data_IF_796895348970
#
_entry.id   IF_796895348970
#
_cell.length_a   1.000
_cell.length_b   1.000
_cell.length_c   1.000
_cell.angle_alpha   90.00
_cell.angle_beta   90.00
_cell.angle_gamma   90.00
#
_symmetry.space_group_name_H-M   'P 1'
#
loop_
_entity.id
_entity.type
_entity.pdbx_description
1 polymer ?
#
# COMPACT_ATOMS: atom_id res chain seq x y z
N UNK A 1 -10.23 25.22 22.81
CA UNK A 1 -8.85 24.45 22.47
C UNK A 1 -9.65 24.39 20.99
N UNK A 2 -8.40 25.56 19.82
CA UNK A 2 -9.39 25.58 18.41
C UNK A 2 -8.68 24.76 17.60
N UNK A 3 -9.43 24.27 17.10
CA UNK A 3 -9.69 23.92 15.49
C UNK A 3 -7.99 24.13 14.78
N UNK A 4 -8.25 25.78 14.79
CA UNK A 4 -7.22 26.94 14.17
C UNK A 4 -5.55 26.34 14.91
N UNK A 5 -5.59 26.21 16.21
CA UNK A 5 -4.15 25.98 16.36
C UNK A 5 -3.44 24.28 16.25
N UNK A 6 -4.58 23.47 15.99
CA UNK A 6 -3.98 22.04 15.69
C UNK A 6 -3.66 22.19 14.16
N UNK A 7 -4.36 23.02 13.47
CA UNK A 7 -3.92 22.97 11.97
C UNK A 7 -2.56 23.84 11.75
N UNK A 8 -2.40 24.87 12.69
CA UNK A 8 -1.11 25.52 12.56
C UNK A 8 -0.10 24.81 13.13
N UNK A 9 -0.18 23.92 14.44
CA UNK A 9 1.09 22.60 14.89
C UNK A 9 1.06 22.06 13.81
N UNK A 10 0.45 21.24 13.05
CA UNK A 10 0.23 20.65 11.58
C UNK A 10 1.23 20.86 10.79
N UNK A 11 0.86 21.99 10.58
CA UNK A 11 1.84 22.91 9.54
C UNK A 11 3.36 23.36 10.10
N UNK A 12 3.49 23.14 11.33
CA UNK A 12 4.84 23.66 11.68
C UNK A 12 5.80 22.24 11.51
N UNK A 13 4.58 21.28 12.09
CA UNK A 13 5.27 19.69 12.21
C UNK A 13 5.85 19.72 10.76
N UNK A 14 5.01 19.77 9.38
CA UNK A 14 5.17 19.16 8.26
C UNK A 14 6.70 20.84 7.81
N UNK A 15 6.33 22.00 7.82
CA UNK A 15 7.54 22.55 7.89
C UNK A 15 9.18 21.69 8.92
N UNK A 16 8.97 21.38 9.58
CA UNK A 16 9.79 20.65 10.51
C UNK A 16 10.72 19.49 9.47
N UNK A 17 9.94 18.68 9.11
CA UNK A 17 9.92 17.33 8.39
C UNK A 17 11.00 18.22 6.76
N UNK A 18 10.40 19.08 6.33
CA UNK A 18 11.71 19.74 5.17
C UNK A 18 12.82 20.49 5.98
N UNK A 19 13.26 20.32 6.97
CA UNK A 19 14.72 20.48 7.42
C UNK A 19 15.51 20.11 7.14
N UNK A 20 16.81 20.31 6.73
CA UNK A 20 17.79 19.72 6.18
C UNK A 20 18.23 18.60 7.33
N UNK A 21 18.12 16.84 7.22
CA UNK A 21 18.88 15.93 8.15
C UNK A 21 20.03 16.63 8.03
N UNK A 22 20.71 16.31 9.00
CA UNK A 22 22.02 16.69 9.38
C UNK A 22 23.36 15.38 8.95
N UNK A 23 22.13 14.40 8.75
CA UNK A 23 23.14 12.98 8.27
C UNK A 23 22.20 12.25 6.72
N UNK A 24 22.53 13.05 5.33
CA UNK A 24 21.54 12.69 4.24
C UNK A 24 21.83 11.18 4.27
N UNK A 25 22.84 10.38 4.45
CA UNK A 25 23.61 8.83 4.31
C UNK A 25 22.97 7.78 4.98
N UNK A 26 22.89 8.59 6.33
CA UNK A 26 21.81 7.80 7.45
C UNK A 26 20.36 7.82 7.17
N UNK A 27 19.82 9.00 6.83
CA UNK A 27 18.31 9.26 6.46
C UNK A 27 18.04 8.07 5.08
N UNK A 28 19.32 8.28 4.53
CA UNK A 28 18.65 7.42 2.68
C UNK A 28 18.87 5.72 3.25
N UNK A 29 19.96 5.07 4.37
CA UNK A 29 20.09 3.79 4.27
C UNK A 29 18.98 3.51 5.30
N UNK A 30 18.33 4.27 6.53
CA UNK A 30 17.16 3.80 6.44
C UNK A 30 15.70 4.08 6.36
N UNK A 31 15.74 4.66 5.19
CA UNK A 31 14.58 4.87 4.33
C UNK A 31 14.54 3.87 3.51
N UNK A 32 15.58 3.09 2.82
CA UNK A 32 15.90 1.86 2.13
C UNK A 32 15.96 0.93 2.77
N UNK A 33 16.00 1.26 3.98
CA UNK A 33 15.59 -0.39 4.88
C UNK A 33 14.69 -0.48 5.05
N UNK A 34 14.11 0.71 5.61
CA UNK A 34 12.36 0.60 5.72
C UNK A 34 11.31 0.32 4.82
N UNK A 35 11.67 0.60 3.33
CA UNK A 35 11.27 0.28 2.05
C UNK A 35 11.42 -1.00 1.85
N UNK A 36 12.44 -1.73 1.77
CA UNK A 36 12.71 -2.76 1.80
C UNK A 36 11.95 -4.37 2.94
N UNK A 37 12.04 -3.77 4.36
CA UNK A 37 10.69 -4.52 4.59
C UNK A 37 10.01 -3.99 4.89
N UNK A 38 9.26 -3.48 4.60
CA UNK A 38 7.60 -2.72 4.11
C UNK A 38 7.17 -3.47 2.92
N UNK A 39 8.04 -3.17 1.53
CA UNK A 39 7.94 -3.94 0.25
C UNK A 39 7.88 -5.33 1.08
N UNK A 40 9.01 -6.31 1.08
CA UNK A 40 8.74 -7.52 1.33
C UNK A 40 8.01 -8.40 2.49
N UNK A 41 7.49 -7.56 3.47
CA UNK A 41 7.15 -7.79 4.71
C UNK A 41 5.30 -8.01 3.98
N UNK A 42 5.17 -7.43 2.53
CA UNK A 42 3.58 -6.96 2.39
C UNK A 42 3.67 -8.67 1.06
N UNK A 43 4.26 -9.21 0.45
CA UNK A 43 4.40 -9.98 -0.38
C UNK A 43 3.54 -11.16 -0.19
N UNK A 44 3.70 -11.74 1.27
CA UNK A 44 2.77 -12.91 1.18
C UNK A 44 1.50 -12.38 1.29
N UNK A 45 0.73 -11.41 1.60
CA UNK A 45 -0.36 -10.70 2.04
C UNK A 45 -1.14 -10.43 0.36
N UNK A 46 0.09 -9.80 -0.50
CA UNK A 46 -0.60 -9.66 -1.78
C UNK A 46 -0.64 -11.05 -2.49
N UNK A 47 0.25 -11.92 -2.60
CA UNK A 47 0.21 -13.33 -3.26
C UNK A 47 -1.10 -13.87 -3.32
N UNK A 48 -1.53 -14.01 -1.96
CA UNK A 48 -2.73 -14.58 -1.31
C UNK A 48 -3.82 -13.59 -2.05
N UNK A 49 -4.01 -12.49 -1.93
CA UNK A 49 -5.32 -11.58 -2.45
C UNK A 49 -5.33 -11.75 -3.81
N UNK A 50 -3.72 -11.77 -4.56
CA UNK A 50 -3.67 -12.15 -6.30
C UNK A 50 -4.34 -13.39 -6.44
N UNK A 51 -3.96 -14.38 -5.46
CA UNK A 51 -4.78 -15.67 -6.00
C UNK A 51 -6.25 -15.88 -6.03
N UNK A 52 -6.90 -15.10 -4.74
CA UNK A 52 -8.21 -15.23 -4.77
C UNK A 52 -9.03 -14.54 -5.21
N UNK A 53 -8.44 -13.21 -5.82
CA UNK A 53 -8.98 -12.25 -7.03
C UNK A 53 -9.28 -13.02 -8.37
N UNK A 54 -8.09 -13.50 -8.59
CA UNK A 54 -7.83 -13.95 -10.18
C UNK A 54 -8.88 -14.91 -10.28
N UNK A 55 -8.93 -16.13 -9.13
CA UNK A 55 -10.04 -16.83 -9.47
C UNK A 55 -11.53 -16.59 -9.59
N UNK A 56 -12.03 -15.84 -8.32
CA UNK A 56 -12.92 -15.06 -8.38
C UNK A 56 -13.66 -14.40 -9.55
N UNK A 57 -12.68 -13.28 -10.42
CA UNK A 57 -12.98 -12.88 -11.57
C UNK A 57 -13.15 -13.61 -12.87
N UNK A 58 -12.41 -14.62 -12.50
CA UNK A 58 -12.05 -15.74 -13.73
C UNK A 58 -13.67 -16.89 -13.63
N UNK A 59 -14.46 -17.07 -12.56
CA UNK A 59 -15.29 -17.66 -12.48
C UNK A 59 -16.38 -17.03 -12.74
N UNK A 60 -16.29 -15.61 -12.59
CA UNK A 60 -17.19 -14.72 -12.49
C UNK A 60 -17.76 -13.96 -13.77
N UNK A 61 -16.20 -13.59 -14.85
CA UNK A 61 -16.50 -13.43 -15.60
C UNK A 61 -17.31 -14.72 -16.99
N UNK A 62 -16.38 -16.13 -16.02
CA UNK A 62 -17.38 -16.56 -16.80
C UNK A 62 -18.74 -17.10 -17.28
N UNK A 63 -19.06 -16.81 -15.75
CA UNK A 63 -20.78 -16.79 -15.63
C UNK A 63 -21.67 -15.89 -16.52
N UNK A 64 -20.75 -15.00 -16.33
CA UNK A 64 -21.51 -13.72 -16.65
C UNK A 64 -21.87 -13.75 -18.82
N UNK A 65 -20.46 -14.05 -18.78
CA UNK A 65 -20.37 -14.42 -20.42
C UNK A 65 -20.78 -16.03 -21.15
N UNK A 66 -21.80 -16.91 -20.35
CA UNK A 66 -22.43 -17.93 -20.99
C UNK A 66 -22.98 -17.49 -22.28
N UNK A 67 -22.53 -17.37 -23.12
CA UNK A 67 -23.05 -17.22 -24.31
C UNK A 67 -22.31 -18.49 -25.39
N UNK A 68 -23.34 -19.39 -26.49
CA UNK A 68 -22.44 -20.54 -27.28
C UNK A 68 -21.47 -19.14 -28.16
N UNK A 69 -22.03 -18.02 -28.08
CA UNK A 69 -21.76 -17.21 -29.19
C UNK A 69 -20.23 -16.85 -29.09
N UNK A 70 -19.69 -16.81 -27.75
CA UNK A 70 -18.38 -16.37 -27.03
C UNK A 70 -17.81 -17.25 -27.07
N UNK A 71 -16.15 -17.64 -27.52
CA UNK A 71 -15.39 -18.34 -27.54
C UNK A 71 -14.57 -18.35 -26.20
N UNK A 72 -13.64 -19.25 -25.58
CA UNK A 72 -13.66 -19.20 -24.34
C UNK A 72 -12.21 -18.47 -24.15
N UNK A 73 -11.66 -18.53 -25.54
CA UNK A 73 -10.34 -17.84 -25.75
C UNK A 73 -10.73 -16.14 -25.19
N UNK A 74 -11.78 -15.71 -25.82
CA UNK A 74 -12.35 -14.27 -25.72
C UNK A 74 -12.05 -13.91 -24.10
N UNK A 75 -12.97 -14.63 -23.18
CA UNK A 75 -13.11 -14.83 -21.94
C UNK A 75 -11.87 -14.69 -21.11
N UNK A 76 -10.70 -15.26 -21.73
CA UNK A 76 -9.69 -15.09 -21.26
C UNK A 76 -8.79 -14.25 -21.08
N UNK A 77 -9.09 -13.42 -22.40
CA UNK A 77 -8.58 -12.28 -22.96
C UNK A 77 -9.10 -10.83 -22.13
N UNK A 78 -10.49 -11.38 -21.82
CA UNK A 78 -11.01 -9.97 -21.21
C UNK A 78 -11.01 -10.26 -19.72
N UNK A 79 -10.39 -11.00 -19.32
CA UNK A 79 -10.20 -11.38 -17.46
C UNK A 79 -8.47 -10.72 -17.25
N UNK A 80 -8.19 -11.31 -18.21
CA UNK A 80 -6.74 -11.06 -18.22
C UNK A 80 -6.35 -9.25 -18.59
N UNK A 81 -7.01 -8.65 -19.23
CA UNK A 81 -6.71 -7.53 -19.83
C UNK A 81 -7.54 -6.66 -18.22
N UNK A 82 -8.58 -7.26 -17.84
CA UNK A 82 -9.01 -6.20 -16.73
C UNK A 82 -8.10 -6.57 -15.36
N UNK A 83 -7.83 -7.75 -15.31
CA UNK A 83 -6.86 -7.74 -14.29
C UNK A 83 -5.56 -7.37 -13.96
N UNK A 84 -5.16 -7.35 -15.56
CA UNK A 84 -3.29 -6.25 -15.48
C UNK A 84 -3.80 -5.42 -15.33
N UNK A 85 -4.85 -4.48 -15.68
CA UNK A 85 -5.00 -2.80 -16.15
C UNK A 85 -5.96 -2.40 -15.02
N UNK A 86 -6.86 -3.35 -14.71
CA UNK A 86 -7.47 -2.43 -13.59
C UNK A 86 -7.75 -2.65 -11.95
N UNK A 87 -7.69 -3.96 -12.36
CA UNK A 87 -7.75 -5.08 -10.74
C UNK A 87 -6.57 -4.78 -10.10
N UNK A 88 -5.41 -5.17 -11.12
CA UNK A 88 -4.29 -5.35 -10.19
C UNK A 88 -3.52 -4.51 -9.71
N UNK A 89 -3.63 -3.27 -10.29
CA UNK A 89 -2.73 -1.98 -9.96
C UNK A 89 -3.51 -1.42 -8.48
N UNK A 90 -4.76 -1.26 -8.43
CA UNK A 90 -5.91 -0.98 -7.53
C UNK A 90 -5.54 -1.90 -6.77
N UNK A 91 -5.79 -3.34 -6.36
CA UNK A 91 -5.79 -3.97 -5.43
C UNK A 91 -4.60 -4.09 -4.59
N UNK A 92 -3.63 -3.70 -5.51
CA UNK A 92 -2.16 -3.85 -5.12
C UNK A 92 -2.02 -2.22 -4.06
N UNK A 93 -2.25 -1.24 -4.90
CA UNK A 93 -2.12 0.15 -3.75
C UNK A 93 -2.80 0.25 -2.66
N UNK A 94 -4.11 -0.12 -2.55
CA UNK A 94 -4.92 -0.24 -1.57
C UNK A 94 -4.14 -1.38 -0.40
N UNK A 95 -3.73 -2.55 -0.26
CA UNK A 95 -2.75 -3.43 0.38
C UNK A 95 -1.85 -2.63 0.90
N UNK A 96 -1.12 -2.02 -0.42
CA UNK A 96 0.59 -1.50 0.09
C UNK A 96 0.26 -0.24 0.97
N UNK A 97 -1.05 0.41 1.19
CA UNK A 97 -1.31 1.64 1.31
C UNK A 97 -1.72 1.08 2.92
N UNK A 98 -2.50 -0.07 3.13
CA UNK A 98 -3.23 -0.54 4.46
C UNK A 98 -1.65 -1.00 5.38
N UNK A 99 -0.82 -1.91 5.10
CA UNK A 99 -0.03 -2.13 5.46
C UNK A 99 1.43 -1.56 5.84
N UNK A 100 1.81 -0.54 4.59
CA UNK A 100 2.33 1.13 5.04
C UNK A 100 1.89 1.74 5.95
N UNK A 101 0.84 1.91 5.84
CA UNK A 101 0.45 2.79 7.18
C UNK A 101 0.07 2.20 8.60
N UNK A 102 -0.45 0.65 8.39
CA UNK A 102 0.43 0.28 9.82
C UNK A 102 1.24 -0.09 10.29
N UNK A 103 2.09 -0.26 9.99
CA UNK A 103 4.09 -0.34 9.55
C UNK A 103 4.76 1.18 10.51
N UNK A 104 3.74 2.25 9.75
CA UNK A 104 4.36 3.16 10.02
C UNK A 104 3.75 4.21 11.61
N UNK A 105 2.96 3.63 11.61
CA UNK A 105 2.21 3.39 12.42
C UNK A 105 2.74 2.77 14.18
N UNK A 106 2.66 1.63 14.02
CA UNK A 106 3.30 0.97 14.84
C UNK A 106 4.97 1.25 15.49
N UNK A 107 5.47 1.66 14.22
CA UNK A 107 7.08 1.72 14.77
C UNK A 107 7.11 3.32 15.23
N UNK A 108 6.16 4.71 14.81
CA UNK A 108 6.09 5.94 15.81
C UNK A 108 5.40 5.56 16.88
N UNK A 109 4.44 4.61 17.47
CA UNK A 109 3.95 4.11 18.78
C UNK A 109 5.07 3.31 19.47
N UNK A 110 6.04 2.73 18.89
CA UNK A 110 7.24 2.38 19.53
C UNK A 110 8.26 2.88 20.15
N UNK A 111 8.66 4.09 19.02
CA UNK A 111 9.30 5.27 19.46
C UNK A 111 8.74 6.02 20.90
N UNK A 112 7.40 6.01 20.64
CA UNK A 112 6.41 6.84 21.86
C UNK A 112 7.02 6.65 23.32
N UNK A 113 6.52 5.50 23.03
CA UNK A 113 6.50 4.03 24.05
C UNK A 113 8.38 3.98 24.82
N UNK A 114 8.84 4.01 23.78
CA UNK A 114 10.71 3.92 24.10
C UNK A 114 11.10 4.77 24.23
N UNK A 115 10.37 6.38 24.63
CA UNK A 115 10.69 7.81 24.83
C UNK A 115 11.65 8.38 24.35
N UNK A 116 12.52 7.44 22.77
CA UNK A 116 13.05 8.15 21.80
C UNK A 116 12.55 9.14 21.24
N UNK A 117 11.37 9.62 20.81
CA UNK A 117 10.98 10.92 20.45
C UNK A 117 11.14 12.00 21.43
N UNK A 118 11.47 11.62 23.24
CA UNK A 118 11.13 12.84 23.53
C UNK A 118 12.83 12.85 24.37
N UNK A 119 13.47 12.44 24.05
CA UNK A 119 14.87 12.45 23.91
C UNK A 119 15.44 13.20 23.20
#
# INVERSE_FOLDING_TARGET
MNLITHFGNYLLMLKGMFTKPENLRMYWKEFVHQAVEIGVGSLPIVVIISVFLGAVTTVQTTYQLVSPLVPLSTIAQIVRDGLLLELSPTVVCIVLAGVAGSKIASELGNMRVSEQIDA
#
